data_IF_432549378237
#
_entry.id   IF_432549378237
#
_cell.length_a   1.000
_cell.length_b   1.000
_cell.length_c   1.000
_cell.angle_alpha   90.00
_cell.angle_beta   90.00
_cell.angle_gamma   90.00
#
_symmetry.space_group_name_H-M   'P 1'
#
loop_
_entity.id
_entity.type
_entity.pdbx_description
1 polymer ?
#
# COMPACT_ATOMS: atom_id res chain seq x y z
N UNK A 1 -8.41 -11.16 10.72
CA UNK A 1 -7.56 -11.55 12.02
C UNK A 1 -7.09 -9.67 12.51
N UNK A 2 -7.64 -8.77 13.09
CA UNK A 2 -7.23 -7.92 13.83
C UNK A 2 -6.55 -7.67 14.82
N UNK A 3 -5.82 -6.81 14.77
CA UNK A 3 -4.25 -7.16 16.20
C UNK A 3 -4.79 -7.20 17.28
N UNK A 4 -6.16 -6.53 17.40
CA UNK A 4 -6.92 -6.78 18.84
C UNK A 4 -7.53 -8.08 18.98
N UNK A 5 -7.76 -8.64 18.25
CA UNK A 5 -8.19 -10.40 18.45
C UNK A 5 -6.92 -11.10 18.64
N UNK A 6 -5.48 -10.87 18.73
CA UNK A 6 -4.49 -11.59 19.03
C UNK A 6 -4.31 -11.16 20.60
N UNK A 7 -4.66 -9.79 21.01
CA UNK A 7 -4.67 -9.35 22.26
C UNK A 7 -5.42 -9.70 23.21
N UNK A 8 -6.69 -10.50 22.34
CA UNK A 8 -7.84 -11.17 23.41
C UNK A 8 -7.48 -12.78 23.68
N UNK A 9 -7.07 -13.10 22.41
CA UNK A 9 -6.28 -14.24 22.48
C UNK A 9 -5.54 -14.72 23.35
N UNK A 10 -4.47 -13.92 23.53
CA UNK A 10 -3.59 -14.18 24.83
C UNK A 10 -4.22 -13.88 25.99
N UNK A 11 -4.74 -12.71 26.66
CA UNK A 11 -6.19 -12.74 27.92
C UNK A 11 -7.02 -14.31 28.30
N UNK A 12 -7.47 -14.55 27.48
CA UNK A 12 -7.95 -15.59 27.35
C UNK A 12 -7.23 -17.20 27.79
N UNK A 13 -6.27 -17.58 27.02
CA UNK A 13 -5.48 -18.37 26.87
C UNK A 13 -4.35 -18.09 28.11
N UNK A 14 -4.22 -17.14 28.26
CA UNK A 14 -3.13 -16.95 29.65
C UNK A 14 -3.31 -17.78 31.10
N UNK A 15 -4.53 -18.13 30.79
CA UNK A 15 -4.45 -18.84 32.49
C UNK A 15 -4.10 -20.56 32.06
N UNK A 16 -3.41 -20.61 30.61
CA UNK A 16 -2.78 -21.85 31.02
C UNK A 16 -1.50 -21.50 31.06
N UNK A 17 -0.43 -21.82 31.77
CA UNK A 17 0.94 -21.55 31.88
C UNK A 17 1.65 -22.47 31.45
N UNK A 18 1.21 -23.73 30.54
CA UNK A 18 1.91 -24.09 29.64
C UNK A 18 1.83 -23.94 28.05
N UNK A 19 1.39 -23.12 27.71
CA UNK A 19 1.20 -22.67 26.36
C UNK A 19 2.28 -21.11 26.20
N UNK A 20 2.90 -21.18 24.94
CA UNK A 20 3.71 -20.62 24.10
C UNK A 20 2.94 -19.97 23.15
N UNK A 21 2.32 -18.65 23.17
CA UNK A 21 1.65 -18.15 22.12
C UNK A 21 2.18 -17.05 21.31
N UNK A 22 2.72 -17.29 20.18
CA UNK A 22 3.50 -16.59 19.23
C UNK A 22 2.86 -16.09 18.08
N UNK A 23 2.29 -14.72 17.94
CA UNK A 23 1.89 -14.42 16.32
C UNK A 23 2.79 -14.30 15.64
N UNK A 24 2.67 -14.33 13.84
CA UNK A 24 3.32 -14.55 13.04
C UNK A 24 2.59 -13.77 11.66
N UNK A 25 3.07 -12.55 11.62
CA UNK A 25 2.37 -11.97 10.44
C UNK A 25 3.26 -10.31 9.96
N UNK A 26 3.04 -10.18 8.40
CA UNK A 26 4.60 -9.50 7.71
C UNK A 26 4.70 -8.07 8.45
N UNK A 27 4.35 -7.45 8.89
CA UNK A 27 3.95 -5.98 9.70
C UNK A 27 5.10 -6.34 11.18
N UNK A 28 4.89 -7.44 11.59
CA UNK A 28 5.91 -7.64 12.86
C UNK A 28 6.92 -7.52 12.94
N UNK A 29 7.69 -6.71 13.65
CA UNK A 29 9.26 -6.32 14.09
C UNK A 29 10.13 -8.31 13.56
N UNK A 30 10.96 -7.89 13.39
CA UNK A 30 12.05 -9.13 12.65
C UNK A 30 12.23 -9.60 14.32
N UNK A 31 12.40 -8.78 15.40
CA UNK A 31 12.85 -9.89 16.85
C UNK A 31 11.88 -10.40 17.03
N UNK A 32 10.10 -9.98 16.47
CA UNK A 32 9.26 -10.98 17.28
C UNK A 32 8.93 -12.30 16.29
N UNK A 33 9.78 -11.88 14.86
CA UNK A 33 8.87 -12.96 13.91
C UNK A 33 10.51 -13.98 14.32
N UNK A 34 11.61 -13.64 14.71
CA UNK A 34 12.59 -14.45 14.89
C UNK A 34 12.45 -15.29 16.47
N UNK A 35 11.17 -14.97 17.31
CA UNK A 35 10.94 -15.62 18.18
C UNK A 35 10.11 -17.04 17.98
N UNK A 36 9.59 -17.02 16.67
CA UNK A 36 8.87 -18.00 16.37
C UNK A 36 10.23 -19.63 16.06
N UNK A 37 10.87 -19.16 15.62
CA UNK A 37 12.17 -19.93 15.30
C UNK A 37 12.60 -20.84 16.41
N UNK A 38 12.78 -19.94 17.78
CA UNK A 38 13.80 -20.36 18.85
C UNK A 38 12.94 -22.07 19.13
N UNK A 39 14.02 -22.61 20.32
CA UNK A 39 13.30 -23.73 20.63
C UNK A 39 12.39 -23.92 21.48
N UNK A 40 11.14 -24.10 21.81
CA UNK A 40 10.14 -24.11 22.67
C UNK A 40 11.00 -24.41 24.06
N UNK A 41 10.66 -24.21 25.35
CA UNK A 41 11.41 -24.81 26.46
C UNK A 41 10.33 -25.75 26.88
N UNK A 42 11.09 -26.74 27.67
CA UNK A 42 10.64 -28.23 28.38
C UNK A 42 9.31 -27.90 29.11
N UNK A 43 8.40 -28.25 28.67
CA UNK A 43 6.84 -28.41 29.57
C UNK A 43 5.66 -27.24 28.90
N UNK A 44 6.51 -26.49 27.62
CA UNK A 44 5.88 -25.57 27.25
C UNK A 44 5.53 -26.13 25.93
N UNK A 45 4.08 -25.83 25.51
CA UNK A 45 3.53 -25.97 24.16
C UNK A 45 3.45 -24.94 23.27
N UNK A 46 4.31 -24.70 21.92
CA UNK A 46 4.22 -23.49 20.98
C UNK A 46 2.97 -23.61 20.45
N UNK A 47 2.52 -22.41 20.67
CA UNK A 47 0.80 -22.54 19.41
C UNK A 47 1.46 -21.18 18.63
N UNK A 48 1.54 -21.10 17.01
CA UNK A 48 1.79 -19.91 16.58
C UNK A 48 0.15 -19.83 15.79
N UNK A 49 0.13 -18.57 15.92
CA UNK A 49 -1.21 -17.75 15.28
C UNK A 49 -0.61 -16.90 13.95
N UNK A 50 -0.86 -17.36 12.71
CA UNK A 50 -0.18 -17.04 11.71
C UNK A 50 -1.52 -16.79 10.70
N UNK A 51 -0.50 -15.88 9.75
CA UNK A 51 -1.46 -15.30 8.36
C UNK A 51 -0.90 -16.01 7.33
N UNK A 52 -1.07 -15.75 6.42
CA UNK A 52 -0.38 -16.64 4.98
C UNK A 52 1.08 -16.79 5.32
N UNK A 53 1.44 -15.74 5.39
CA UNK A 53 2.97 -16.00 5.76
C UNK A 53 3.60 -17.52 5.71
N UNK A 54 3.09 -17.80 7.05
CA UNK A 54 3.55 -19.60 6.79
C UNK A 54 2.78 -20.48 6.02
N UNK A 55 1.97 -20.00 5.25
CA UNK A 55 1.52 -21.36 4.28
C UNK A 55 2.96 -21.24 2.69
N UNK A 56 3.80 -20.45 2.63
CA UNK A 56 4.69 -20.78 1.84
C UNK A 56 6.15 -19.79 1.99
N UNK A 57 6.10 -18.34 2.61
CA UNK A 57 6.97 -17.54 2.75
C UNK A 57 8.01 -17.81 3.80
N UNK A 58 7.99 -19.31 5.04
CA UNK A 58 8.55 -19.67 6.16
C UNK A 58 8.51 -20.60 6.43
N UNK A 59 10.06 -21.43 6.88
CA UNK A 59 9.79 -22.67 7.06
C UNK A 59 9.80 -22.91 8.61
N UNK A 60 8.82 -23.45 9.53
CA UNK A 60 8.87 -23.19 11.24
C UNK A 60 9.37 -24.72 11.53
N UNK A 61 10.53 -24.99 11.87
CA UNK A 61 10.48 -26.36 12.22
C UNK A 61 9.97 -26.82 13.80
N UNK A 62 9.53 -27.90 13.68
CA UNK A 62 8.78 -28.77 14.99
C UNK A 62 7.77 -28.44 14.64
N UNK A 63 6.65 -28.08 13.65
CA UNK A 63 5.33 -28.33 13.38
C UNK A 63 4.67 -29.65 13.02
N UNK A 64 3.93 -29.78 14.28
CA UNK A 64 3.39 -31.55 14.32
C UNK A 64 1.76 -31.68 14.06
N UNK A 65 1.37 -29.82 14.29
CA UNK A 65 -0.67 -29.79 13.98
C UNK A 65 -0.90 -28.58 13.29
N UNK A 66 -1.51 -28.59 12.48
CA UNK A 66 -1.67 -27.31 11.71
C UNK A 66 -3.47 -27.14 11.63
N UNK A 67 -3.69 -26.33 12.20
CA UNK A 67 -5.49 -26.23 12.32
C UNK A 67 -5.81 -24.89 11.19
N UNK A 68 -6.47 -25.43 10.42
CA UNK A 68 -6.86 -24.66 9.15
C UNK A 68 -8.02 -24.04 8.67
N UNK A 69 -8.14 -22.82 8.91
CA UNK A 69 -9.79 -22.57 9.03
C UNK A 69 -10.75 -22.28 7.46
N UNK A 70 -10.23 -22.21 6.78
CA UNK A 70 -10.01 -22.29 4.73
C UNK A 70 -10.35 -21.03 4.47
N UNK A 71 -10.21 -19.82 5.10
CA UNK A 71 -9.91 -18.24 4.76
C UNK A 71 -8.81 -18.33 4.49
N UNK A 72 -8.75 -17.24 4.07
CA UNK A 72 -7.34 -15.84 3.64
C UNK A 72 -8.18 -14.40 3.22
N UNK A 73 -7.32 -13.41 3.79
CA UNK A 73 -6.84 -12.00 3.21
C UNK A 73 -6.44 -11.76 1.64
N UNK A 74 -7.28 -11.47 0.89
CA UNK A 74 -6.72 -11.18 -0.78
C UNK A 74 -7.13 -9.63 -1.22
N UNK A 75 -6.21 -8.95 -1.56
CA UNK A 75 -5.93 -8.11 -2.45
C UNK A 75 -7.04 -7.97 -3.35
N UNK A 76 -7.69 -7.74 -3.86
CA UNK A 76 -8.98 -7.51 -5.03
C UNK A 76 -9.10 -5.95 -5.21
N UNK A 77 -8.81 -5.57 -6.66
CA UNK A 77 -8.73 -4.53 -6.94
C UNK A 77 -10.04 -4.26 -8.00
N UNK A 78 -11.16 -3.20 -7.46
CA UNK A 78 -12.63 -2.86 -8.34
C UNK A 78 -12.00 -2.04 -9.21
N UNK A 79 -12.26 -2.37 -10.87
CA UNK A 79 -11.90 -1.32 -11.76
C UNK A 79 -13.45 -0.15 -11.80
N UNK A 80 -14.04 -0.35 -11.74
CA UNK A 80 -15.02 0.62 -11.40
C UNK A 80 -15.34 1.59 -10.48
N UNK A 81 -14.74 1.40 -9.06
CA UNK A 81 -14.50 2.29 -7.77
C UNK A 81 -12.84 2.59 -8.39
N UNK A 82 -11.78 1.90 -8.68
CA UNK A 82 -10.66 2.32 -8.73
C UNK A 82 -10.15 2.19 -7.13
N UNK A 83 -10.62 1.47 -7.09
CA UNK A 83 -10.25 1.28 -5.38
C UNK A 83 -9.74 -0.10 -5.17
N UNK A 84 -8.62 -0.79 -4.16
CA UNK A 84 -8.08 -1.91 -3.76
C UNK A 84 -8.72 -2.28 -2.15
N UNK A 85 -9.37 -3.63 -2.22
CA UNK A 85 -10.27 -4.03 -0.87
C UNK A 85 -9.36 -5.39 -0.48
N UNK A 86 -9.15 -4.96 0.56
CA UNK A 86 -9.09 -6.45 1.36
C UNK A 86 -9.98 -7.60 1.83
N UNK A 87 -10.54 -8.32 0.96
CA UNK A 87 -11.61 -9.46 0.93
C UNK A 87 -11.17 -10.69 1.63
N UNK A 88 -11.67 -11.08 2.39
CA UNK A 88 -11.52 -12.55 3.16
C UNK A 88 -12.72 -13.17 2.36
N UNK A 89 -11.87 -14.16 1.64
CA UNK A 89 -12.28 -15.20 0.59
C UNK A 89 -11.95 -16.68 1.40
N UNK A 90 -12.87 -18.16 0.95
CA UNK A 90 -12.22 -19.32 0.80
C UNK A 90 -11.03 -19.49 0.26
N UNK A 91 -10.44 -19.96 0.54
CA UNK A 91 -9.00 -20.65 0.24
C UNK A 91 -9.47 -21.53 -0.55
N UNK A 92 -7.75 -21.67 -1.76
CA UNK A 92 -7.88 -22.85 -3.03
C UNK A 92 -7.44 -24.20 -2.50
N UNK A 93 -7.70 -25.21 -2.88
CA UNK A 93 -7.33 -26.49 -2.46
C UNK A 93 -5.71 -26.67 -1.92
N UNK A 94 -5.01 -26.46 -3.64
CA UNK A 94 -3.72 -25.88 -3.33
C UNK A 94 -3.20 -25.22 -1.57
N UNK A 95 -3.53 -24.13 -1.87
CA UNK A 95 -3.51 -23.68 -0.70
C UNK A 95 -3.92 -24.74 0.82
N UNK A 96 -5.20 -24.97 0.85
CA UNK A 96 -5.27 -25.93 1.53
C UNK A 96 -4.32 -27.24 2.31
N UNK A 97 -3.76 -27.86 0.67
CA UNK A 97 -2.68 -28.93 0.71
C UNK A 97 -1.18 -28.22 0.86
N UNK A 98 -0.92 -26.65 0.64
CA UNK A 98 0.41 -26.03 1.31
C UNK A 98 -0.01 -26.18 2.90
N UNK A 99 -0.95 -25.46 2.92
CA UNK A 99 -1.07 -25.06 5.05
C UNK A 99 -0.82 -26.86 6.00
N UNK A 100 -1.53 -27.90 4.62
CA UNK A 100 -1.34 -29.15 5.39
C UNK A 100 0.35 -29.77 5.30
N UNK A 101 0.49 -29.15 4.21
CA UNK A 101 2.30 -29.27 4.30
C UNK A 101 3.02 -28.73 5.12
N UNK A 102 2.65 -28.21 5.83
CA UNK A 102 3.25 -27.18 7.32
C UNK A 102 4.25 -28.36 8.12
N UNK A 103 3.05 -29.14 8.92
CA UNK A 103 3.23 -29.84 9.35
C UNK A 103 3.92 -31.47 8.69
N UNK A 104 4.73 -32.79 9.00
CA UNK A 104 4.96 -33.35 8.82
C UNK A 104 6.30 -33.58 8.07
N UNK A 105 6.87 -32.87 7.94
CA UNK A 105 8.39 -31.98 7.28
C UNK A 105 9.44 -32.79 8.62
N UNK A 106 9.58 -33.03 9.93
CA UNK A 106 10.68 -33.47 10.74
C UNK A 106 10.08 -34.40 11.26
N UNK A 107 8.42 -34.96 11.15
CA UNK A 107 8.09 -35.79 12.11
C UNK A 107 6.76 -36.01 11.47
N UNK A 108 5.81 -36.93 12.06
CA UNK A 108 4.49 -37.54 11.84
C UNK A 108 3.56 -36.25 11.95
N UNK A 109 2.59 -35.29 11.48
CA UNK A 109 1.87 -34.85 12.05
C UNK A 109 0.35 -34.97 11.25
N UNK A 110 -0.85 -33.55 12.13
CA UNK A 110 -1.88 -33.95 11.62
C UNK A 110 -2.50 -32.87 11.96
N UNK A 111 -3.48 -32.89 10.70
CA UNK A 111 -4.01 -31.55 10.02
C UNK A 111 -5.59 -31.38 10.10
N UNK A 112 -5.75 -30.11 10.89
CA UNK A 112 -7.25 -29.94 11.07
C UNK A 112 -7.89 -29.02 10.72
N UNK A 113 -8.73 -29.38 9.48
CA UNK A 113 -9.42 -28.78 8.81
C UNK A 113 -10.99 -28.30 9.60
N UNK A 114 -11.25 -26.59 9.57
CA UNK A 114 -12.31 -26.21 10.57
C UNK A 114 -13.61 -26.00 9.40
N UNK A 115 -13.26 -27.09 8.38
CA UNK A 115 -14.70 -26.95 7.27
C UNK A 115 -14.85 -28.65 6.70
N UNK A 116 -16.13 -28.94 6.12
CA UNK A 116 -16.45 -29.76 5.98
C UNK A 116 -15.62 -30.31 4.77
N UNK A 117 -15.58 -32.28 4.14
CA UNK A 117 -15.40 -31.98 2.93
C UNK A 117 -15.73 -31.99 1.69
N UNK A 118 -17.05 -31.39 1.87
CA UNK A 118 -17.81 -31.33 0.79
C UNK A 118 -17.27 -29.66 0.60
N UNK A 119 -17.27 -28.83 1.66
CA UNK A 119 -16.91 -27.40 1.31
C UNK A 119 -14.92 -27.01 0.41
N UNK A 120 -14.66 -28.43 1.14
CA UNK A 120 -13.47 -28.70 0.36
C UNK A 120 -13.35 -29.24 -0.81
N UNK A 121 -14.63 -29.92 -1.85
CA UNK A 121 -14.92 -29.97 -2.57
C UNK A 121 -14.94 -29.00 -3.42
N UNK A 122 -15.79 -28.11 -3.06
CA UNK A 122 -16.27 -27.13 -3.15
C UNK A 122 -15.21 -25.68 -3.64
N UNK A 123 -14.04 -26.03 -3.14
CA UNK A 123 -12.68 -24.83 -3.32
C UNK A 123 -12.57 -24.81 -4.74
N UNK A 124 -12.35 -23.62 -4.93
CA UNK A 124 -11.25 -23.21 -6.34
C UNK A 124 -9.68 -24.36 -5.95
N UNK A 125 -9.68 -25.02 -7.53
CA UNK A 125 -8.13 -25.49 -7.02
C UNK A 125 -6.88 -24.83 -6.68
N UNK A 126 -6.93 -23.70 -7.56
CA UNK A 126 -6.18 -22.96 -6.90
C UNK A 126 -6.34 -21.13 -6.82
N UNK A 127 -5.67 -20.22 -6.23
CA UNK A 127 -5.98 -19.30 -6.08
C UNK A 127 -5.82 -18.31 -6.84
N UNK A 128 -6.34 -17.33 -7.49
CA UNK A 128 -6.29 -16.22 -8.65
C UNK A 128 -5.23 -15.82 -9.05
N UNK A 129 -4.40 -15.96 -9.61
CA UNK A 129 -3.11 -15.26 -9.89
C UNK A 129 -3.22 -13.45 -10.22
N UNK A 130 -2.17 -13.06 -9.33
CA UNK A 130 -2.03 -11.77 -8.85
C UNK A 130 -2.88 -10.65 -10.14
N UNK A 131 -1.51 -11.07 -11.49
CA UNK A 131 -2.75 -10.60 -12.50
C UNK A 131 -3.96 -10.01 -12.61
N UNK A 132 -4.44 -10.96 -12.02
CA UNK A 132 -6.07 -11.14 -12.56
C UNK A 132 -7.03 -10.35 -11.45
N UNK A 133 -6.33 -9.86 -10.42
CA UNK A 133 -7.04 -9.22 -9.41
C UNK A 133 -6.44 -8.03 -8.75
N UNK A 134 -5.13 -7.58 -9.02
CA UNK A 134 -4.61 -6.42 -8.91
C UNK A 134 -4.79 -5.23 -9.94
N UNK A 135 -4.48 -4.35 -9.33
CA UNK A 135 -4.36 -3.18 -10.65
C UNK A 135 -3.04 -3.26 -10.98
N UNK A 136 -3.11 -3.23 -12.53
CA UNK A 136 -2.48 -3.27 -13.58
C UNK A 136 -1.32 -2.46 -14.06
N UNK A 137 -1.62 -0.86 -13.92
CA UNK A 137 -1.39 0.40 -14.40
C UNK A 137 0.49 0.27 -15.03
N UNK A 138 1.18 -0.20 -13.44
CA UNK A 138 2.49 -0.78 -14.00
C UNK A 138 3.12 -1.49 -14.79
N UNK A 139 2.49 -2.75 -14.65
CA UNK A 139 2.47 -4.07 -15.34
C UNK A 139 2.19 -3.92 -16.61
N UNK A 140 1.33 -2.73 -17.14
CA UNK A 140 0.91 -2.60 -18.65
C UNK A 140 1.94 -1.09 -19.13
N UNK A 141 2.14 -0.29 -18.21
CA UNK A 141 3.22 0.48 -18.77
C UNK A 141 4.94 -0.41 -18.63
N UNK A 142 5.08 -1.24 -17.88
CA UNK A 142 6.24 -1.90 -18.46
C UNK A 142 6.21 -2.73 -19.55
N UNK A 143 5.11 -3.48 -19.70
CA UNK A 143 4.62 -4.27 -21.17
C UNK A 143 5.11 -3.30 -22.31
N UNK A 144 4.59 -2.42 -22.43
CA UNK A 144 4.63 -1.15 -23.69
C UNK A 144 5.96 -0.63 -24.03
N UNK A 145 6.75 0.02 -22.19
CA UNK A 145 8.09 -0.08 -22.71
C UNK A 145 9.22 -1.28 -23.49
N UNK A 146 8.54 -2.40 -23.17
CA UNK A 146 8.95 -3.73 -24.02
C UNK A 146 8.58 -3.67 -25.19
N UNK A 147 7.73 -2.73 -25.83
CA UNK A 147 7.61 -2.92 -27.34
C UNK A 147 5.96 -3.63 -27.68
N UNK A 148 5.31 -4.27 -26.54
CA UNK A 148 4.20 -4.86 -26.73
C UNK A 148 2.83 -3.92 -26.96
N UNK A 149 2.95 -3.32 -28.38
CA UNK A 149 1.85 -2.45 -28.57
C UNK A 149 0.36 -2.78 -28.38
N UNK A 150 0.04 -4.30 -28.17
CA UNK A 150 -1.76 -4.84 -28.28
C UNK A 150 -1.36 -5.41 -26.65
N UNK A 151 -1.59 -5.63 -25.76
CA UNK A 151 -1.83 -5.73 -24.45
C UNK A 151 -2.82 -6.91 -24.19
N UNK A 152 -4.31 -6.32 -24.95
CA UNK A 152 -5.40 -7.42 -24.45
C UNK A 152 -5.27 -8.76 -25.73
N UNK A 153 -3.95 -8.82 -26.53
CA UNK A 153 -3.66 -10.20 -27.53
C UNK A 153 -2.35 -10.45 -27.18
N UNK A 154 -1.58 -10.20 -25.61
CA UNK A 154 -1.02 -10.51 -25.35
C UNK A 154 -0.77 -11.99 -24.87
N UNK A 155 0.24 -13.36 -25.38
CA UNK A 155 -0.48 -14.64 -24.57
C UNK A 155 0.20 -14.61 -22.84
N UNK A 156 -0.83 -14.13 -21.84
CA UNK A 156 -0.56 -14.15 -20.93
C UNK A 156 -1.23 -15.52 -20.43
N UNK A 157 -0.25 -16.29 -19.45
CA UNK A 157 -0.21 -17.35 -19.02
C UNK A 157 -1.48 -17.44 -18.63
N UNK A 158 -2.39 -16.62 -17.63
CA UNK A 158 -3.57 -16.57 -17.19
C UNK A 158 -4.16 -14.66 -17.74
N UNK A 159 -4.62 -14.85 -18.54
CA UNK A 159 -5.06 -13.59 -19.02
C UNK A 159 -5.70 -12.61 -17.77
N UNK A 160 -5.35 -11.68 -17.51
CA UNK A 160 -6.15 -10.53 -16.91
C UNK A 160 -7.48 -10.37 -17.12
N UNK A 161 -8.69 -9.92 -15.93
CA UNK A 161 -9.79 -9.72 -16.86
C UNK A 161 -10.02 -7.73 -17.63
N UNK A 162 -10.65 -7.99 -18.63
CA UNK A 162 -10.38 -6.75 -20.13
C UNK A 162 -10.75 -5.55 -19.25
N UNK A 163 -11.69 -5.65 -18.33
CA UNK A 163 -11.96 -4.22 -17.25
C UNK A 163 -10.59 -3.50 -16.74
N UNK A 164 -9.98 -4.40 -15.98
CA UNK A 164 -8.66 -4.24 -15.44
C UNK A 164 -7.74 -3.28 -16.35
N UNK A 165 -7.45 -4.76 -17.33
CA UNK A 165 -6.62 -3.79 -18.53
C UNK A 165 -6.78 -2.56 -19.08
N UNK A 166 -8.30 -1.89 -19.21
CA UNK A 166 -9.04 -0.94 -19.90
C UNK A 166 -8.59 -0.17 -18.65
N UNK A 167 -9.05 0.28 -17.37
CA UNK A 167 -8.94 1.04 -16.45
C UNK A 167 -7.55 1.24 -16.32
N UNK A 168 -6.67 0.55 -16.51
CA UNK A 168 -5.33 0.50 -16.33
C UNK A 168 -4.30 1.47 -17.48
N UNK A 169 -4.97 1.07 -18.98
CA UNK A 169 -4.57 1.94 -20.33
C UNK A 169 -5.56 3.80 -20.01
N UNK A 170 -6.70 4.00 -19.41
CA UNK A 170 -7.37 4.81 -19.38
C UNK A 170 -6.58 5.66 -17.98
N UNK A 171 -6.03 5.48 -17.38
CA UNK A 171 -5.07 5.84 -16.13
C UNK A 171 -3.79 6.34 -16.66
N UNK A 172 -3.33 5.62 -17.55
CA UNK A 172 -1.99 5.80 -18.24
C UNK A 172 -2.03 6.84 -19.06
N UNK A 173 -3.13 6.52 -20.01
CA UNK A 173 -3.70 7.91 -20.95
C UNK A 173 -3.71 9.26 -20.34
N UNK A 174 -4.35 9.45 -19.54
CA UNK A 174 -5.10 10.46 -18.36
C UNK A 174 -3.82 11.29 -17.85
N UNK A 175 -2.57 10.34 -17.03
CA UNK A 175 -1.45 10.82 -17.07
C UNK A 175 -0.20 10.97 -18.43
N UNK A 176 -0.62 10.75 -19.51
CA UNK A 176 0.54 10.99 -20.64
C UNK A 176 1.48 10.30 -20.63
N UNK A 177 1.07 9.36 -20.54
CA UNK A 177 2.41 7.93 -20.63
C UNK A 177 1.83 7.45 -21.69
N UNK A 178 0.53 7.35 -22.23
CA UNK A 178 0.50 6.83 -23.49
C UNK A 178 -0.49 7.89 -24.28
N UNK A 179 -0.47 7.42 -25.80
CA UNK A 179 -0.84 8.66 -26.73
C UNK A 179 -2.30 8.02 -26.82
N UNK A 180 -3.50 8.42 -27.54
CA UNK A 180 -4.81 8.32 -28.04
C UNK A 180 -5.15 6.88 -29.01
N UNK A 181 -3.68 6.16 -29.34
CA UNK A 181 -3.26 5.15 -30.20
C UNK A 181 -3.27 4.16 -29.00
N UNK A 182 -2.69 4.77 -27.89
CA UNK A 182 -2.48 3.63 -26.60
C UNK A 182 -1.02 3.07 -27.06
N UNK A 183 0.06 4.25 -27.70
CA UNK A 183 1.27 3.81 -27.85
C UNK A 183 1.81 4.76 -26.63
N UNK A 184 3.10 4.41 -26.41
CA UNK A 184 3.93 4.64 -25.19
C UNK A 184 4.30 6.37 -25.75
N UNK A 185 4.18 7.42 -25.27
CA UNK A 185 4.45 8.55 -25.33
C UNK A 185 5.94 8.97 -25.35
N UNK A 186 6.68 9.66 -26.06
CA UNK A 186 8.04 10.36 -25.62
C UNK A 186 8.23 11.29 -25.96
N UNK A 187 9.00 11.93 -24.52
CA UNK A 187 9.85 11.45 -23.86
C UNK A 187 9.07 10.83 -22.43
N UNK A 188 7.82 11.12 -21.96
CA UNK A 188 6.91 11.48 -20.65
C UNK A 188 6.94 9.54 -20.64
N UNK A 189 6.27 8.66 -21.10
CA UNK A 189 5.85 7.40 -21.27
C UNK A 189 6.93 6.78 -20.50
N UNK A 190 8.27 7.03 -21.57
CA UNK A 190 9.20 5.83 -21.82
C UNK A 190 10.46 6.65 -20.31
N UNK A 191 10.51 7.76 -19.79
CA UNK A 191 10.39 7.99 -18.69
C UNK A 191 9.89 7.43 -17.40
N UNK A 192 8.90 7.49 -17.50
CA UNK A 192 7.35 6.95 -16.10
C UNK A 192 8.00 5.13 -16.33
N UNK A 193 8.16 4.68 -17.39
CA UNK A 193 8.62 3.30 -17.33
C UNK A 193 10.03 2.98 -16.81
N UNK A 194 10.89 3.62 -16.86
CA UNK A 194 12.56 3.81 -16.29
C UNK A 194 11.94 4.04 -14.50
N UNK A 195 11.28 4.54 -13.75
CA UNK A 195 11.24 4.51 -12.63
C UNK A 195 10.45 3.21 -11.73
N UNK A 196 11.36 2.84 -10.33
CA UNK A 196 10.37 1.56 -10.06
C UNK A 196 9.59 1.95 -8.76
N UNK A 197 8.61 3.31 -9.46
CA UNK A 197 7.69 3.50 -8.71
C UNK A 197 6.01 3.10 -9.63
N UNK A 198 5.59 3.37 -8.45
CA UNK A 198 3.30 3.16 -9.80
C UNK A 198 3.54 4.74 -10.55
N UNK A 199 2.88 4.54 -11.64
CA UNK A 199 2.75 5.81 -12.41
C UNK A 199 2.27 7.08 -11.95
N UNK A 200 1.50 7.23 -11.48
CA UNK A 200 1.62 8.41 -10.46
C UNK A 200 2.15 9.47 -9.73
N UNK A 201 3.04 8.01 -8.96
CA UNK A 201 4.60 8.88 -8.51
C UNK A 201 5.87 8.97 -9.68
N UNK A 202 5.88 8.00 -10.48
CA UNK A 202 6.52 8.26 -11.01
C UNK A 202 6.15 9.66 -12.18
N UNK A 203 5.15 9.95 -12.75
CA UNK A 203 4.36 11.31 -12.97
C UNK A 203 4.51 12.89 -12.42
N UNK A 204 4.53 12.02 -10.39
CA UNK A 204 4.88 13.29 -9.97
C UNK A 204 6.38 13.98 -9.97
N UNK A 205 7.05 12.84 -9.93
CA UNK A 205 8.63 13.10 -10.15
C UNK A 205 8.96 14.04 -11.40
N UNK A 206 8.67 13.50 -12.69
CA UNK A 206 8.72 14.12 -13.79
C UNK A 206 8.49 15.77 -13.71
N UNK A 207 6.83 15.79 -13.50
CA UNK A 207 6.39 17.00 -13.81
C UNK A 207 7.36 18.28 -12.26
N UNK A 208 7.32 17.58 -11.16
CA UNK A 208 8.34 18.52 -10.39
C UNK A 208 9.63 18.55 -10.18
N UNK A 209 10.56 17.39 -10.56
CA UNK A 209 12.10 17.61 -10.78
C UNK A 209 12.02 17.73 -8.99
N UNK A 210 11.26 17.06 -8.48
CA UNK A 210 11.11 17.38 -6.82
C UNK A 210 11.69 15.79 -6.66
N UNK A 211 12.80 15.74 -5.94
CA UNK A 211 13.49 14.50 -5.80
C UNK A 211 13.09 14.46 -3.77
N UNK A 212 12.22 15.43 -3.72
CA UNK A 212 12.30 15.30 -2.48
C UNK A 212 10.36 13.96 -2.09
N UNK A 213 9.56 13.66 -3.24
CA UNK A 213 8.27 12.94 -3.39
C UNK A 213 8.68 11.62 -2.63
N UNK A 214 10.23 11.17 -2.98
CA UNK A 214 10.31 9.62 -2.36
C UNK A 214 10.62 9.86 -1.18
N UNK A 215 10.62 10.71 -0.37
CA UNK A 215 11.21 10.66 1.24
C UNK A 215 9.55 10.28 2.07
N UNK A 216 8.17 9.92 1.34
CA UNK A 216 6.96 10.11 1.93
C UNK A 216 6.66 8.58 2.01
N UNK A 217 7.73 7.43 1.46
CA UNK A 217 6.88 6.23 1.93
C UNK A 217 7.20 5.40 3.10
N UNK A 218 7.76 6.37 4.29
CA UNK A 218 8.17 5.65 5.76
C UNK A 218 6.18 5.12 6.17
N UNK A 219 6.51 4.03 5.87
CA UNK A 219 4.87 3.56 6.76
C UNK A 219 5.25 3.61 8.28
N UNK A 220 5.02 4.91 9.36
CA UNK A 220 5.20 4.42 10.69
C UNK A 220 4.23 3.52 11.13
N UNK A 221 4.96 2.50 12.04
CA UNK A 221 4.65 1.45 12.46
C UNK A 221 4.01 2.06 13.50
N UNK A 222 2.33 2.14 13.90
CA UNK A 222 1.14 2.78 14.88
C UNK A 222 1.58 1.97 16.02
N UNK A 223 2.40 2.73 16.84
CA UNK A 223 3.12 2.79 18.31
C UNK A 223 1.89 3.30 19.16
N UNK A 224 0.92 2.36 19.80
CA UNK A 224 -0.38 2.63 20.95
C UNK A 224 0.60 3.46 21.90
N UNK A 225 1.54 4.04 21.98
CA UNK A 225 1.34 4.88 22.96
C UNK A 225 1.27 6.64 22.83
N UNK A 226 1.04 6.95 23.84
CA UNK A 226 0.55 8.78 24.29
C UNK A 226 1.80 9.82 23.71
N UNK A 227 3.27 8.87 24.08
CA UNK A 227 4.72 9.53 23.70
C UNK A 227 4.85 9.84 22.37
N UNK A 228 4.45 8.27 21.67
CA UNK A 228 4.65 7.91 20.02
C UNK A 228 3.96 9.30 18.92
N UNK A 229 2.13 9.36 19.78
CA UNK A 229 1.79 10.23 19.43
C UNK A 229 1.75 12.23 19.40
N UNK A 230 2.58 12.29 20.29
CA UNK A 230 3.14 13.57 21.20
C UNK A 230 4.43 13.94 19.95
N UNK A 231 5.32 12.84 20.17
CA UNK A 231 6.77 13.13 18.69
C UNK A 231 5.96 12.94 17.50
N UNK A 232 5.22 12.64 17.00
CA UNK A 232 4.52 12.34 15.77
C UNK A 232 3.87 13.93 15.06
N UNK A 233 3.39 14.28 16.21
CA UNK A 233 2.95 15.75 15.83
C UNK A 233 3.61 16.87 15.79
N UNK A 234 5.01 16.88 16.70
CA UNK A 234 6.44 17.65 16.02
C UNK A 234 6.64 17.55 14.71
N UNK A 235 5.97 16.72 13.75
CA UNK A 235 6.42 16.98 12.49
C UNK A 235 5.38 16.99 11.57
N UNK A 236 3.82 17.37 12.00
CA UNK A 236 2.61 17.00 11.54
C UNK A 236 2.49 18.69 11.04
N UNK A 237 2.05 18.85 9.45
CA UNK A 237 2.04 20.07 8.88
C UNK A 237 0.76 19.80 8.09
N UNK A 238 -0.57 21.43 7.86
CA UNK A 238 -1.80 21.33 7.93
C UNK A 238 -2.02 20.76 5.88
N UNK A 239 -1.12 20.75 5.39
CA UNK A 239 -1.07 20.21 4.35
C UNK A 239 -1.63 18.96 3.75
N UNK A 240 -1.08 18.46 5.23
CA UNK A 240 -1.40 16.76 5.14
C UNK A 240 0.10 15.78 5.41
N UNK A 241 -1.09 14.30 4.94
CA UNK A 241 0.56 13.42 5.11
C UNK A 241 1.84 13.79 4.78
N UNK A 242 1.61 13.75 2.88
CA UNK A 242 2.07 13.89 2.15
C UNK A 242 4.02 14.66 2.71
N UNK A 243 3.46 16.12 3.18
CA UNK A 243 4.57 17.32 3.45
C UNK A 243 4.30 16.79 5.07
N UNK A 244 4.08 15.94 5.87
CA UNK A 244 4.49 15.52 7.53
C UNK A 244 5.31 14.35 6.98
N UNK A 245 5.20 13.52 5.97
CA UNK A 245 6.37 12.09 6.03
C UNK A 245 7.48 12.99 5.34
N UNK A 246 7.56 14.82 4.62
CA UNK A 246 8.79 14.89 3.87
C UNK A 246 9.67 15.80 5.37
N UNK A 247 8.71 16.72 5.83
CA UNK A 247 9.34 17.50 7.05
C UNK A 247 9.93 16.26 8.15
N UNK A 248 9.37 15.18 8.24
CA UNK A 248 10.01 13.71 8.95
C UNK A 248 11.36 13.62 8.53
N UNK A 249 11.22 13.45 7.06
CA UNK A 249 12.62 13.01 6.50
C UNK A 249 13.70 14.36 6.03
N UNK A 250 13.12 15.17 6.11
CA UNK A 250 14.15 16.68 6.26
C UNK A 250 14.60 16.67 7.74
N UNK A 251 14.10 16.47 9.02
CA UNK A 251 14.43 16.19 10.38
C UNK A 251 15.71 15.23 10.42
N UNK A 252 15.28 13.94 9.75
CA UNK A 252 16.15 13.40 9.70
C UNK A 252 18.02 12.98 9.17
N UNK A 253 17.46 13.43 7.97
CA UNK A 253 18.53 13.91 7.21
C UNK A 253 20.02 14.99 7.89
N UNK A 254 19.30 15.13 8.72
CA UNK A 254 20.23 16.38 9.69
C UNK A 254 20.94 15.26 10.79
N UNK A 255 20.76 14.44 11.58
CA UNK A 255 21.00 13.51 12.12
C UNK A 255 21.64 11.84 11.94
N UNK A 256 22.37 12.11 10.96
CA UNK A 256 22.56 10.82 10.19
C UNK A 256 23.81 10.27 10.83
N UNK A 257 24.35 10.88 11.41
CA UNK A 257 25.40 11.02 12.89
C UNK A 257 25.19 10.15 13.76
N UNK A 258 23.83 10.35 14.24
CA UNK A 258 23.24 9.45 16.08
C UNK A 258 21.70 8.83 15.32
N UNK A 259 21.68 8.48 13.79
CA UNK A 259 20.38 8.53 13.27
C UNK A 259 19.36 7.50 14.10
N UNK A 260 19.80 6.23 14.47
CA UNK A 260 19.21 5.11 15.05
C UNK A 260 18.81 5.48 16.48
N UNK A 261 19.36 6.61 17.32
CA UNK A 261 19.38 6.90 18.59
C UNK A 261 18.23 8.16 18.62
N UNK A 262 17.72 8.49 17.40
CA UNK A 262 17.29 10.09 17.02
C UNK A 262 15.96 9.38 16.88
N UNK A 263 16.00 8.08 15.85
CA UNK A 263 14.71 7.64 15.51
C UNK A 263 14.36 6.71 16.60
N UNK A 264 14.64 5.93 17.44
CA UNK A 264 14.41 5.44 18.75
C UNK A 264 13.57 6.52 20.01
N UNK A 265 13.85 7.65 19.83
CA UNK A 265 13.71 8.75 21.27
C UNK A 265 12.21 9.19 20.19
N UNK A 266 11.78 9.19 19.06
CA UNK A 266 11.10 9.94 18.76
C UNK A 266 9.91 8.68 17.94
N UNK A 267 10.29 7.60 18.34
CA UNK A 267 9.21 6.11 17.64
C UNK A 267 9.41 5.97 15.83
N UNK A 268 10.55 6.35 15.60
CA UNK A 268 10.40 6.14 13.95
C UNK A 268 11.04 4.73 13.36
N UNK A 269 10.84 4.80 12.49
CA UNK A 269 10.88 3.59 12.03
C UNK A 269 12.41 3.84 11.06
N UNK A 270 14.11 3.73 11.48
CA UNK A 270 15.12 3.96 11.20
C UNK A 270 15.52 3.21 9.62
N UNK A 271 14.62 1.63 10.09
CA UNK A 271 15.29 1.01 8.62
C UNK A 271 14.42 1.09 7.26
N UNK A 272 12.71 2.25 7.45
CA UNK A 272 12.20 2.16 6.72
C UNK A 272 13.30 3.95 6.43
N UNK A 273 13.13 5.01 7.38
CA UNK A 273 14.10 5.98 7.04
C UNK A 273 15.02 5.85 5.86
N UNK A 274 16.38 4.67 6.59
CA UNK A 274 17.01 4.50 5.76
C UNK A 274 16.96 4.24 4.27
N UNK A 275 16.20 3.35 3.94
CA UNK A 275 15.75 2.89 2.68
C UNK A 275 14.60 3.91 1.83
N UNK A 276 14.55 4.90 2.39
CA UNK A 276 13.93 5.97 1.55
C UNK A 276 15.14 7.11 1.20
N UNK A 277 16.11 7.41 1.84
CA UNK A 277 17.34 7.70 1.77
C UNK A 277 18.30 6.85 0.04
N UNK A 278 18.11 5.68 0.48
CA UNK A 278 18.86 4.87 -0.49
C UNK A 278 17.66 4.54 -2.03
N UNK A 279 16.61 4.58 -1.67
CA UNK A 279 15.58 5.22 -2.98
C UNK A 279 15.65 6.27 -3.84
N UNK A 280 15.70 7.46 -2.81
CA UNK A 280 15.77 8.59 -3.09
C UNK A 280 17.37 9.22 -4.45
N UNK A 281 18.61 8.58 -3.45
CA UNK A 281 19.81 8.44 -4.29
C UNK A 281 19.72 7.72 -5.42
N UNK A 282 18.50 6.75 -5.41
CA UNK A 282 18.61 5.77 -7.07
C UNK A 282 17.83 6.58 -7.85
N UNK A 283 17.03 7.47 -7.33
CA UNK A 283 16.07 8.17 -8.30
C UNK A 283 16.68 9.43 -8.88
N UNK A 284 17.29 10.17 -7.88
CA UNK A 284 18.58 11.07 -8.57
C UNK A 284 19.62 10.69 -9.48
N UNK A 285 20.20 10.03 -9.47
CA UNK A 285 20.90 9.08 -10.50
C UNK A 285 20.10 8.34 -12.06
N UNK A 286 18.52 8.06 -11.80
CA UNK A 286 18.06 7.93 -12.56
C UNK A 286 17.50 9.46 -13.31
N UNK A 287 17.05 10.32 -13.04
CA UNK A 287 16.77 11.97 -13.48
C UNK A 287 17.99 12.51 -13.51
N UNK A 288 18.98 12.43 -13.36
CA UNK A 288 20.11 13.00 -14.09
C UNK A 288 20.65 12.37 -15.17
N UNK A 289 20.53 10.64 -15.53
CA UNK A 289 20.45 9.82 -16.44
C UNK A 289 19.21 10.47 -17.60
N UNK A 290 18.48 10.67 -17.46
CA UNK A 290 17.20 11.10 -18.02
C UNK A 290 17.46 12.71 -18.53
N UNK A 291 18.23 13.70 -18.20
CA UNK A 291 18.54 14.81 -18.58
C UNK A 291 16.89 15.82 -17.74
N UNK A 292 16.52 15.02 -16.71
CA UNK A 292 15.11 16.07 -15.83
C UNK A 292 15.87 16.74 -15.09
N UNK A 293 15.41 18.35 -15.23
CA UNK A 293 16.02 19.77 -14.42
C UNK A 293 15.86 19.03 -12.67
N UNK A 294 16.70 19.18 -12.00
CA UNK A 294 16.19 18.53 -10.71
C UNK A 294 16.32 20.67 -9.87
N UNK A 295 15.12 20.74 -9.84
CA UNK A 295 15.12 22.17 -9.03
C UNK A 295 14.49 22.19 -7.63
N UNK A 296 14.73 22.94 -6.58
CA UNK A 296 14.59 22.86 -5.42
C UNK A 296 13.06 23.77 -5.20
N UNK A 297 12.46 23.04 -4.52
CA UNK A 297 11.19 24.58 -4.08
C UNK A 297 11.43 25.60 -2.90
N UNK A 298 12.68 25.22 -2.55
CA UNK A 298 12.99 25.99 -1.36
C UNK A 298 12.03 25.95 0.14
N UNK A 299 11.65 24.95 0.18
CA UNK A 299 10.45 24.75 1.31
C UNK A 299 8.94 25.40 1.20
N UNK A 300 8.80 25.79 0.03
CA UNK A 300 7.78 26.41 -0.61
C UNK A 300 6.51 25.25 -0.96
N UNK A 301 5.82 25.21 0.16
CA UNK A 301 4.49 23.91 0.48
C UNK A 301 3.78 24.12 -0.72
N UNK A 302 3.21 25.33 -1.11
CA UNK A 302 2.27 25.48 -2.38
C UNK A 302 2.92 24.87 -3.45
N UNK A 303 4.28 25.24 -3.64
CA UNK A 303 4.74 24.27 -5.23
C UNK A 303 4.65 22.68 -4.80
N UNK A 304 4.89 22.47 -3.61
CA UNK A 304 5.00 20.63 -3.50
C UNK A 304 3.48 19.93 -3.48
N UNK A 305 2.60 20.94 -3.20
CA UNK A 305 1.45 20.72 -3.07
C UNK A 305 0.55 20.35 -4.57
N UNK A 306 1.17 21.89 -5.34
CA UNK A 306 0.68 21.58 -6.85
C UNK A 306 1.40 20.57 -7.63
N UNK A 307 2.30 20.39 -7.73
CA UNK A 307 2.98 18.91 -8.06
C UNK A 307 2.87 17.99 -7.79
N UNK A 308 1.96 17.39 -6.89
CA UNK A 308 0.99 16.64 -5.97
C UNK A 308 0.14 16.04 -6.85
N UNK A 309 -0.77 17.60 -6.83
CA UNK A 309 -1.75 17.44 -8.10
C UNK A 309 -2.15 17.14 -9.19
N UNK A 310 -0.74 18.07 -9.83
CA UNK A 310 -0.35 17.69 -11.46
C UNK A 310 -0.41 16.06 -11.66
N UNK A 311 -0.31 15.19 -10.74
CA UNK A 311 -0.30 13.91 -10.71
C UNK A 311 -0.95 12.84 -10.30
N UNK A 312 -1.11 13.31 -8.83
CA UNK A 312 -2.62 12.66 -8.50
C UNK A 312 -4.37 13.33 -8.92
N UNK A 313 -4.65 14.07 -9.32
CA UNK A 313 -5.29 14.41 -9.63
C UNK A 313 -6.66 13.52 -10.12
N UNK A 314 -6.12 12.03 -10.94
CA UNK A 314 -7.66 11.45 -10.97
C UNK A 314 -8.04 10.75 -8.90
N UNK A 315 -7.35 10.98 -8.47
CA UNK A 315 -7.58 10.49 -7.10
C UNK A 315 -7.97 11.98 -6.35
N UNK A 316 -8.64 12.74 -6.65
CA UNK A 316 -9.40 13.49 -6.44
C UNK A 316 -10.47 13.97 -5.56
N UNK A 317 -10.99 14.38 -4.22
CA UNK A 317 -12.19 13.95 -3.47
C UNK A 317 -12.58 15.40 -2.74
N UNK A 318 -13.83 15.95 -2.92
CA UNK A 318 -14.60 16.68 -2.38
C UNK A 318 -15.39 16.78 -0.75
N UNK A 319 -15.56 17.33 -0.01
CA UNK A 319 -16.36 17.53 1.34
C UNK A 319 -17.61 17.83 0.52
N UNK A 320 -18.42 16.76 0.53
CA UNK A 320 -20.28 16.95 0.19
C UNK A 320 -20.63 17.36 1.84
N UNK A 321 -21.68 18.33 1.35
CA UNK A 321 -22.66 18.68 2.12
C UNK A 321 -22.97 17.80 3.89
N UNK A 322 -23.48 16.54 3.21
CA UNK A 322 -23.57 15.55 4.40
C UNK A 322 -22.42 15.32 5.11
N UNK A 323 -21.26 15.93 5.04
CA UNK A 323 -19.50 15.45 6.50
C UNK A 323 -19.41 14.39 5.92
N UNK A 324 -19.06 14.10 4.31
CA UNK A 324 -18.41 12.70 3.89
C UNK A 324 -17.62 13.41 2.55
N UNK A 325 -16.33 13.03 2.10
CA UNK A 325 -16.14 12.96 1.33
C UNK A 325 -15.98 11.90 -0.52
N UNK A 326 -16.75 13.05 -1.26
CA UNK A 326 -17.00 12.19 -2.55
C UNK A 326 -15.85 12.34 -3.61
N UNK A 327 -15.30 11.03 -4.42
CA UNK A 327 -15.08 11.15 -5.84
C UNK A 327 -15.30 11.91 -6.12
N UNK A 328 -14.67 12.45 -7.67
CA UNK A 328 -15.03 13.52 -8.35
C UNK A 328 -15.10 12.31 -10.08
N UNK A 329 -14.39 10.88 -9.69
CA UNK A 329 -14.60 10.24 -10.13
C UNK A 329 -15.62 9.36 -9.71
N UNK A 330 -16.98 8.41 -10.29
CA UNK A 330 -17.64 7.93 -9.48
C UNK A 330 -18.41 8.25 -8.82
N UNK A 331 -17.96 9.46 -7.78
CA UNK A 331 -19.30 9.95 -6.75
C UNK A 331 -19.80 8.93 -5.65
N UNK A 332 -18.51 8.07 -5.00
CA UNK A 332 -18.05 7.38 -3.68
C UNK A 332 -18.18 7.81 -2.43
N UNK A 333 -18.75 7.77 -1.74
CA UNK A 333 -18.25 8.07 -0.85
C UNK A 333 -17.06 7.81 0.30
N UNK A 334 -16.41 8.36 0.78
CA UNK A 334 -14.89 8.29 1.00
C UNK A 334 -15.04 9.03 2.53
N UNK A 335 -14.14 7.99 3.45
CA UNK A 335 -13.94 8.64 5.14
C UNK A 335 -11.96 9.12 4.90
N UNK A 336 -11.87 10.00 5.72
CA UNK A 336 -10.15 9.86 5.96
C UNK A 336 -10.31 8.87 7.17
N UNK A 337 -9.29 8.17 7.15
CA UNK A 337 -8.32 7.54 7.81
C UNK A 337 -7.84 7.90 8.80
N UNK A 338 -8.20 7.23 10.15
CA UNK A 338 -8.03 7.45 11.69
C UNK A 338 -6.70 7.73 11.73
N UNK A 339 -5.21 7.17 10.74
CA UNK A 339 -4.24 7.62 11.00
C UNK A 339 -3.39 9.20 10.21
N UNK A 340 -4.68 9.60 9.39
CA UNK A 340 -3.95 11.06 8.95
C UNK A 340 -4.10 12.27 9.52
N UNK A 341 -3.01 13.06 9.00
CA UNK A 341 -2.92 14.36 9.75
C UNK A 341 -4.49 14.91 9.71
N UNK A 342 -5.01 14.27 9.13
CA UNK A 342 -6.32 15.13 8.55
C UNK A 342 -7.31 15.11 8.99
N UNK A 343 -7.53 13.89 9.62
CA UNK A 343 -8.19 13.42 10.55
C UNK A 343 -8.73 14.18 11.71
N UNK A 344 -8.48 14.72 12.58
CA UNK A 344 -8.05 15.62 13.32
C UNK A 344 -8.52 17.03 13.59
N UNK A 345 -8.53 17.66 11.87
CA UNK A 345 -8.41 19.13 12.10
C UNK A 345 -9.57 19.03 11.17
N UNK A 346 -9.66 20.96 11.20
CA UNK A 346 -10.77 21.09 10.07
C UNK A 346 -10.20 20.55 8.99
N UNK A 347 -11.74 19.62 8.45
CA UNK A 347 -11.90 19.15 7.20
C UNK A 347 -11.39 19.96 5.83
N UNK A 348 -10.74 20.10 5.39
CA UNK A 348 -10.12 20.48 3.67
C UNK A 348 -11.77 20.72 2.94
N UNK A 349 -11.78 21.34 2.15
CA UNK A 349 -12.75 21.24 0.93
C UNK A 349 -12.70 20.15 -0.04
N UNK A 350 -11.32 20.15 -0.41
CA UNK A 350 -10.94 19.54 -1.50
C UNK A 350 -9.36 18.47 -0.84
N UNK A 351 -9.55 17.64 -1.41
CA UNK A 351 -8.10 16.60 -0.94
C UNK A 351 -7.97 15.77 -2.45
N UNK A 352 -6.80 15.00 -2.06
CA UNK A 352 -6.31 14.56 -3.10
C UNK A 352 -5.86 13.04 -2.22
N UNK A 353 -5.72 11.97 -2.41
CA UNK A 353 -5.25 10.74 -1.98
C UNK A 353 -4.75 9.73 -2.54
N UNK A 354 -3.53 9.02 -2.09
CA UNK A 354 -2.83 8.41 -2.60
C UNK A 354 -3.31 6.63 -2.84
N UNK A 355 -4.11 6.29 -1.42
CA UNK A 355 -4.30 5.01 -1.20
C UNK A 355 -5.61 4.87 -1.17
N UNK A 356 -6.62 4.25 -1.36
CA UNK A 356 -7.64 3.81 -0.51
C UNK A 356 -7.36 2.34 0.14
N UNK A 357 -8.13 2.13 1.31
CA UNK A 357 -8.44 0.83 1.91
C UNK A 357 -10.12 0.65 1.92
N UNK A 358 -10.20 -0.44 1.84
CA UNK A 358 -11.44 -0.83 1.52
C UNK A 358 -11.79 -1.95 3.04
N UNK A 359 -12.32 -1.70 3.80
CA UNK A 359 -12.61 -2.34 5.39
C UNK A 359 -14.03 -2.60 5.46
N UNK A 360 -14.44 -2.20 6.46
CA UNK A 360 -16.12 -1.42 6.88
C UNK A 360 -16.49 -0.34 6.18
N UNK A 361 -15.54 0.40 5.72
CA UNK A 361 -15.48 1.83 4.88
C UNK A 361 -14.63 1.47 3.94
N UNK A 362 -15.00 2.58 2.99
CA UNK A 362 -13.34 3.08 2.14
C UNK A 362 -13.00 4.28 2.90
N UNK A 363 -11.60 4.17 2.91
CA UNK A 363 -10.91 4.91 4.05
C UNK A 363 -9.75 5.88 2.59
N UNK A 364 -9.73 6.77 2.86
CA UNK A 364 -8.45 7.85 1.76
C UNK A 364 -7.46 7.77 3.06
N UNK A 365 -6.22 7.36 2.12
CA UNK A 365 -5.38 7.84 3.17
C UNK A 365 -4.01 8.25 2.17
N UNK A 366 -3.02 8.45 2.93
CA UNK A 366 -1.62 9.81 2.41
C UNK A 366 -2.48 10.88 1.75
N UNK A 367 -2.80 11.96 2.51
CA UNK A 367 -3.51 13.02 2.42
C UNK A 367 -2.95 14.01 2.24
N UNK A 368 -3.08 14.85 1.03
CA UNK A 368 -2.61 16.31 0.35
C UNK A 368 -4.31 17.15 0.34
N UNK A 369 -3.93 18.30 1.05
CA UNK A 369 -5.14 19.44 0.99
C UNK A 369 -4.72 20.41 -0.39
N UNK A 370 -5.55 20.13 -1.24
CA UNK A 370 -5.35 21.25 -2.42
C UNK A 370 -6.58 22.11 -2.55
N UNK A 371 -6.36 23.42 -3.53
CA UNK A 371 -7.13 24.31 -4.25
C UNK A 371 -7.88 23.26 -5.18
N UNK A 372 -9.26 23.90 -5.33
CA UNK A 372 -9.66 23.20 -6.78
C UNK A 372 -9.37 23.56 -8.06
N UNK A 373 -9.12 25.10 -7.87
CA UNK A 373 -8.42 25.98 -9.37
C UNK A 373 -7.34 24.84 -9.86
N UNK A 374 -6.57 24.41 -9.49
CA UNK A 374 -4.86 23.88 -9.73
C UNK A 374 -5.54 22.42 -10.20
N UNK A 375 -6.68 21.88 -10.04
CA UNK A 375 -6.92 20.69 -10.84
C UNK A 375 -7.79 21.28 -12.56
N UNK A 376 -8.46 22.31 -12.73
CA UNK A 376 -8.18 23.01 -13.47
C UNK A 376 -7.51 23.04 -14.71
N UNK A 377 -6.63 23.50 -13.83
CA UNK A 377 -5.21 24.30 -14.65
C UNK A 377 -3.94 23.54 -15.09
N UNK A 378 -3.89 22.29 -14.18
CA UNK A 378 -3.08 21.52 -14.23
C UNK A 378 -3.42 20.24 -14.89
N UNK A 379 -4.58 19.88 -15.11
CA UNK A 379 -5.31 18.80 -15.75
C UNK A 379 -6.61 19.38 -16.22
N UNK A 380 -6.83 20.70 -17.38
CA UNK A 380 -7.99 20.73 -17.75
C UNK A 380 -8.46 19.45 -19.34
N UNK A 381 -7.74 18.51 -19.54
CA UNK A 381 -8.07 17.29 -20.26
C UNK A 381 -9.09 16.63 -19.61
N UNK A 382 -9.27 16.58 -18.11
CA UNK A 382 -9.65 15.58 -17.20
C UNK A 382 -10.91 16.60 -16.51
N UNK A 383 -10.64 17.72 -15.75
CA UNK A 383 -11.58 18.19 -15.52
C UNK A 383 -12.35 19.82 -16.28
N UNK A 384 -13.03 19.40 -16.83
CA UNK A 384 -13.82 20.55 -17.54
C UNK A 384 -14.69 21.78 -16.98
N UNK A 385 -14.00 23.02 -16.89
CA UNK A 385 -14.67 24.19 -15.91
C UNK A 385 -16.38 23.76 -15.41
N UNK A 386 -17.03 23.40 -16.20
CA UNK A 386 -18.40 23.08 -16.04
C UNK A 386 -18.30 21.98 -14.79
N UNK A 387 -17.62 20.84 -14.87
CA UNK A 387 -18.34 19.53 -14.21
C UNK A 387 -17.82 20.67 -12.26
N UNK A 388 -17.01 21.52 -11.90
CA UNK A 388 -16.80 21.45 -10.75
C UNK A 388 -17.38 22.84 -10.04
N UNK A 389 -18.03 23.10 -10.73
CA UNK A 389 -19.07 24.21 -10.67
C UNK A 389 -20.40 23.56 -10.09
N UNK A 390 -20.65 22.47 -10.53
CA UNK A 390 -22.11 21.75 -10.22
C UNK A 390 -21.79 20.88 -9.30
N UNK A 391 -20.84 20.63 -8.89
CA UNK A 391 -20.66 19.69 -7.56
C UNK A 391 -20.63 20.58 -5.89
#
# INVERSE_FOLDING_TARGET
MTISQSSNIRKHLSCHSWLLILPLYGSLSNSEQLKVFRYTPRGLRKVLVATNIAETSVTIPGIAYVIDCGFQKLKWFNPESQTDALITVPISQASADQRAGRSGRERPGKVFRLYTESAYSELSEATPPEMQRTELSSAILQLKALGISNILRFPFPSPPPAKNVLSALELLFALGALDERGNLTEPTGLQMAEFPLPPLYSKALLVSGLSYLCSSFTKQNSLSSIKAKVEKRKFEVEEGDLLTYLNTYNSYVKHLEDEKEWCHKRFLNHKALRRSTELRERILRLLRKMDVPIVSCKGNSVKICRCIAASFYPNAAYLHPSGVYRSVRGQQDFYIHPTSVLYNVQQPQWILYCELLHTDKIYMNELTAIDPAWLEELAPHFYHKTSLRTL
#
